data_IF_461275246121
#
_entry.id   IF_461275246121
#
_cell.length_a   1.000
_cell.length_b   1.000
_cell.length_c   1.000
_cell.angle_alpha   90.00
_cell.angle_beta   90.00
_cell.angle_gamma   90.00
#
_symmetry.space_group_name_H-M   'P 1'
#
loop_
_entity.id
_entity.type
_entity.pdbx_description
1 polymer ?
#
# COMPACT_ATOMS: atom_id res chain seq x y z
N UNK A 1 56.00 -16.19 -25.68
CA UNK A 1 56.71 -15.12 -26.54
C UNK A 1 56.52 -15.09 -27.78
N UNK A 2 55.55 -14.28 -28.64
CA UNK A 2 55.45 -12.69 -28.88
C UNK A 2 54.27 -12.83 -28.96
N UNK A 3 53.66 -11.60 -28.63
CA UNK A 3 52.61 -11.00 -28.75
C UNK A 3 52.46 -10.02 -29.55
N UNK A 4 51.01 -9.05 -30.17
CA UNK A 4 49.73 -9.46 -30.61
C UNK A 4 49.68 -8.04 -32.08
N UNK A 5 48.47 -8.54 -32.63
CA UNK A 5 47.61 -7.37 -32.74
C UNK A 5 47.63 -6.87 -34.27
N UNK A 6 45.63 -6.35 -34.42
CA UNK A 6 44.95 -5.17 -35.08
C UNK A 6 45.44 -5.46 -36.97
N UNK A 7 44.17 -6.14 -37.66
CA UNK A 7 43.39 -4.98 -38.20
C UNK A 7 42.68 -5.02 -39.41
N UNK A 8 41.54 -5.20 -39.10
CA UNK A 8 41.08 -5.24 -40.62
C UNK A 8 39.01 -4.94 -40.39
N UNK A 9 38.64 -4.44 -39.87
CA UNK A 9 37.07 -4.44 -40.35
C UNK A 9 36.83 -3.95 -41.84
N UNK A 10 35.52 -3.76 -42.36
CA UNK A 10 34.32 -3.65 -41.57
C UNK A 10 33.48 -4.17 -42.69
N UNK A 11 32.20 -3.61 -41.87
CA UNK A 11 30.64 -3.81 -42.12
C UNK A 11 29.74 -4.27 -41.28
N UNK A 12 29.65 -2.57 -41.20
CA UNK A 12 28.30 -1.81 -41.65
C UNK A 12 26.48 -2.27 -41.82
N UNK A 13 26.22 -2.88 -40.64
CA UNK A 13 24.60 -2.56 -41.25
C UNK A 13 23.82 -1.52 -39.11
N UNK A 14 23.81 -0.29 -39.78
CA UNK A 14 22.51 0.22 -38.96
C UNK A 14 21.00 0.11 -39.27
N UNK A 15 20.26 -0.14 -38.14
CA UNK A 15 18.65 0.56 -38.37
C UNK A 15 18.36 -0.35 -37.02
N UNK A 16 17.52 0.49 -35.77
CA UNK A 16 16.32 0.10 -35.44
C UNK A 16 16.28 0.23 -33.83
N UNK A 17 16.15 1.85 -34.22
CA UNK A 17 15.52 2.12 -32.79
C UNK A 17 14.23 2.14 -32.54
N UNK A 18 14.34 1.01 -31.63
CA UNK A 18 13.20 0.81 -30.95
C UNK A 18 12.25 1.25 -29.57
N UNK A 19 11.60 1.68 -29.49
CA UNK A 19 11.23 2.53 -28.52
C UNK A 19 10.83 2.08 -27.57
N UNK A 20 11.48 1.45 -26.70
CA UNK A 20 10.86 0.90 -25.58
C UNK A 20 9.50 1.56 -24.78
N UNK A 21 8.04 1.55 -25.37
CA UNK A 21 7.34 2.02 -24.43
C UNK A 21 7.65 1.29 -23.09
N UNK A 22 7.49 2.10 -21.97
CA UNK A 22 7.57 1.67 -20.13
C UNK A 22 5.96 1.60 -20.43
N UNK A 23 5.80 0.10 -20.23
CA UNK A 23 4.38 0.11 -20.02
C UNK A 23 3.79 0.76 -18.44
N UNK A 24 3.09 1.55 -18.56
CA UNK A 24 2.42 2.27 -17.13
C UNK A 24 1.56 1.40 -16.78
N UNK A 25 1.82 0.13 -15.62
CA UNK A 25 1.17 -0.54 -14.70
C UNK A 25 0.71 0.56 -13.56
N UNK A 26 0.01 0.77 -13.91
CA UNK A 26 -1.42 1.73 -12.89
C UNK A 26 -1.26 0.61 -11.39
N UNK A 27 -0.18 0.90 -11.36
CA UNK A 27 -0.25 0.36 -9.46
C UNK A 27 -0.66 1.85 -8.91
N UNK A 28 -1.36 0.97 -8.02
CA UNK A 28 -1.81 2.35 -6.76
C UNK A 28 -0.74 2.81 -6.23
N UNK A 29 0.22 3.64 -6.04
CA UNK A 29 1.04 4.27 -5.95
C UNK A 29 0.63 5.47 -5.09
N UNK A 30 2.29 5.03 -4.06
CA UNK A 30 2.47 5.86 -3.17
C UNK A 30 2.48 7.79 -3.51
N UNK A 31 1.37 8.67 -3.33
CA UNK A 31 1.57 9.95 -4.04
C UNK A 31 3.09 10.67 -3.65
N UNK A 32 4.08 11.28 -4.80
CA UNK A 32 4.60 12.00 -4.58
C UNK A 32 4.90 12.89 -2.80
N UNK A 33 5.69 12.88 -2.55
CA UNK A 33 6.02 13.71 -1.34
C UNK A 33 5.43 15.15 -1.41
N UNK A 34 5.74 16.06 -2.58
CA UNK A 34 5.09 17.45 -3.25
C UNK A 34 3.55 17.43 -3.03
N UNK A 35 3.18 16.50 -3.62
CA UNK A 35 1.65 16.44 -4.30
C UNK A 35 0.71 16.55 -2.61
N UNK A 36 1.80 15.40 -1.76
CA UNK A 36 0.82 15.06 -0.94
C UNK A 36 0.67 16.37 0.49
N UNK A 37 2.36 17.49 0.32
CA UNK A 37 2.06 18.47 1.19
C UNK A 37 1.26 19.66 0.60
N UNK A 38 1.21 19.69 -1.00
CA UNK A 38 -0.01 20.94 -1.54
C UNK A 38 -1.35 20.11 -0.86
N UNK A 39 -1.77 18.94 -1.20
CA UNK A 39 -3.29 18.69 -0.98
C UNK A 39 -3.25 19.01 1.02
N UNK A 40 -2.55 18.47 1.81
CA UNK A 40 -2.87 18.76 2.98
C UNK A 40 -2.82 20.82 3.64
N UNK A 41 -1.99 21.32 2.40
CA UNK A 41 -1.90 22.89 2.61
C UNK A 41 -3.42 23.11 2.21
N UNK A 42 -4.06 22.63 0.87
CA UNK A 42 -5.27 23.17 0.54
C UNK A 42 -6.21 22.60 1.03
N UNK A 43 -6.05 21.24 1.88
CA UNK A 43 -7.12 20.67 2.93
C UNK A 43 -7.78 21.43 3.81
N UNK A 44 -6.00 21.82 4.31
CA UNK A 44 -6.09 22.30 5.84
C UNK A 44 -6.50 23.88 5.83
N UNK A 45 -6.58 24.81 4.61
CA UNK A 45 -7.16 26.10 4.28
C UNK A 45 -8.81 26.11 3.55
N UNK A 46 -8.87 25.08 3.40
CA UNK A 46 -10.70 24.58 2.86
C UNK A 46 -11.39 24.30 4.07
N UNK A 47 -11.05 23.45 4.61
CA UNK A 47 -11.84 22.44 5.64
C UNK A 47 -10.64 23.10 7.36
N UNK A 48 -10.80 23.94 8.19
CA UNK A 48 -10.06 23.95 9.33
C UNK A 48 -10.03 22.66 10.00
N UNK A 49 -11.07 21.82 10.04
CA UNK A 49 -11.39 20.93 11.30
C UNK A 49 -11.43 19.62 10.70
N UNK A 50 -10.79 19.64 9.28
CA UNK A 50 -9.78 18.40 8.37
C UNK A 50 -8.89 17.52 9.61
N UNK A 51 -9.44 16.21 9.83
CA UNK A 51 -8.35 15.37 10.57
C UNK A 51 -6.99 15.53 10.08
N UNK A 52 -6.06 14.86 10.56
CA UNK A 52 -4.76 15.06 9.89
C UNK A 52 -4.28 14.03 8.56
N UNK A 53 -3.87 14.04 7.76
CA UNK A 53 -3.47 13.63 6.62
C UNK A 53 -2.09 12.21 7.07
N UNK A 54 -2.21 11.70 7.06
CA UNK A 54 -0.44 10.81 7.47
C UNK A 54 0.15 10.27 6.50
N UNK A 55 -0.70 9.74 5.16
CA UNK A 55 -0.69 9.08 3.55
C UNK A 55 -1.83 9.23 3.09
N UNK A 56 -1.28 9.07 1.15
CA UNK A 56 -2.11 9.46 0.29
C UNK A 56 -1.62 8.61 -0.84
N UNK A 57 -2.50 7.88 -1.02
CA UNK A 57 -2.16 7.03 -2.47
C UNK A 57 -3.22 6.88 -3.22
N UNK A 58 -2.92 6.73 -4.65
CA UNK A 58 -3.98 6.77 -6.01
C UNK A 58 -5.01 5.53 -6.01
N UNK A 59 -5.93 5.74 -6.25
CA UNK A 59 -6.80 4.36 -6.78
C UNK A 59 -7.18 3.71 -7.82
N UNK A 60 -7.41 2.16 -8.08
CA UNK A 60 -7.94 1.75 -8.76
C UNK A 60 -8.76 3.02 -10.03
N UNK A 61 -9.78 3.79 -9.08
CA UNK A 61 -10.42 4.54 -9.71
C UNK A 61 -10.18 5.71 -10.32
N UNK A 62 -9.39 6.52 -11.55
CA UNK A 62 -8.78 7.31 -12.31
C UNK A 62 -9.68 8.35 -11.48
N UNK A 63 -8.54 9.80 -11.34
CA UNK A 63 -9.16 10.69 -10.27
C UNK A 63 -9.62 10.71 -9.55
N UNK A 64 -8.92 9.81 -8.43
CA UNK A 64 -9.63 9.40 -7.11
C UNK A 64 -8.05 8.94 -6.04
N UNK A 65 -8.09 10.00 -5.19
CA UNK A 65 -6.76 9.92 -4.61
C UNK A 65 -7.57 9.52 -3.05
N UNK A 66 -6.62 8.67 -2.35
CA UNK A 66 -6.81 8.12 -1.08
C UNK A 66 -6.12 8.89 -0.23
N UNK A 67 -6.79 9.10 0.77
CA UNK A 67 -6.04 10.02 2.27
C UNK A 67 -6.26 8.94 3.10
N UNK A 68 -5.62 8.77 3.99
CA UNK A 68 -5.43 7.81 5.05
C UNK A 68 -5.11 9.26 6.23
N UNK A 69 -5.97 8.79 7.03
CA UNK A 69 -6.12 9.72 8.60
C UNK A 69 -6.19 8.78 9.71
N UNK A 70 -5.65 8.13 10.19
CA UNK A 70 -4.90 7.78 11.71
C UNK A 70 -5.78 6.15 10.68
N UNK A 71 -7.12 5.77 11.62
CA UNK A 71 -8.10 4.94 11.27
C UNK A 71 -8.76 4.80 10.23
N UNK A 72 -9.06 6.10 9.43
CA UNK A 72 -10.03 6.40 8.33
C UNK A 72 -9.40 6.50 6.94
N UNK A 73 -10.02 6.25 6.38
CA UNK A 73 -9.57 6.27 4.67
C UNK A 73 -10.88 7.37 4.18
N UNK A 74 -10.10 8.35 3.70
CA UNK A 74 -11.08 9.20 2.66
C UNK A 74 -10.77 9.53 1.80
N UNK A 75 -11.74 10.09 0.59
CA UNK A 75 -11.35 10.30 -0.47
C UNK A 75 -11.31 11.67 -1.49
N UNK A 76 -9.95 11.54 -2.24
CA UNK A 76 -10.57 13.19 -2.51
C UNK A 76 -9.96 13.07 -4.17
N UNK A 77 -9.98 13.85 -4.65
CA UNK A 77 -9.99 14.37 -6.45
C UNK A 77 -8.69 14.88 -6.21
N UNK A 78 -7.77 14.62 -7.21
CA UNK A 78 -5.89 15.69 -7.61
C UNK A 78 -6.22 16.37 -6.83
N UNK A 79 -6.32 17.48 -7.17
CA UNK A 79 -6.98 18.92 -7.19
C UNK A 79 -7.27 19.68 -5.28
N UNK A 80 -7.88 18.43 -4.65
CA UNK A 80 -8.16 18.73 -3.22
C UNK A 80 -9.58 19.68 -3.14
N UNK A 81 -10.31 19.85 -4.43
CA UNK A 81 -11.41 20.51 -4.33
C UNK A 81 -12.60 19.85 -3.74
N UNK A 82 -13.10 18.48 -4.01
CA UNK A 82 -13.73 17.77 -3.09
C UNK A 82 -13.52 17.26 -2.23
N UNK A 83 -14.17 16.18 -1.45
CA UNK A 83 -13.90 15.27 -0.23
C UNK A 83 -15.03 14.15 -0.48
N UNK A 84 -14.71 12.93 -0.64
CA UNK A 84 -15.78 11.89 -0.42
C UNK A 84 -15.28 11.05 0.90
N UNK A 85 -16.63 11.18 1.75
CA UNK A 85 -16.26 9.61 2.96
C UNK A 85 -17.28 8.64 2.39
N UNK A 86 -16.72 7.40 2.73
CA UNK A 86 -17.30 6.34 2.33
C UNK A 86 -16.51 4.95 1.63
N UNK A 87 -17.23 3.92 1.61
CA UNK A 87 -16.58 3.32 0.76
C UNK A 87 -16.54 2.91 -0.64
N UNK A 88 -15.09 2.81 -1.33
CA UNK A 88 -14.95 2.73 -2.40
C UNK A 88 -15.19 1.29 -3.30
N UNK A 89 -16.21 0.37 -3.75
CA UNK A 89 -16.81 -0.81 -3.95
C UNK A 89 -16.46 -0.94 -5.77
N UNK A 90 -15.26 -1.60 -5.92
CA UNK A 90 -15.28 -2.39 -7.12
C UNK A 90 -16.43 -2.94 -8.11
N UNK A 91 -17.66 -2.31 -8.55
CA UNK A 91 -18.82 -3.13 -9.04
C UNK A 91 -18.05 -4.55 -10.38
N UNK A 92 -17.17 -4.54 -10.83
CA UNK A 92 -16.94 -5.57 -11.47
C UNK A 92 -16.64 -7.22 -10.27
N UNK A 93 -16.03 -6.50 -9.44
CA UNK A 93 -15.31 -7.73 -8.49
C UNK A 93 -16.20 -7.52 -7.08
N UNK A 94 -17.16 -6.66 -6.91
CA UNK A 94 -18.00 -6.65 -5.89
C UNK A 94 -16.99 -6.38 -4.56
N UNK A 95 -15.65 -6.22 -4.86
CA UNK A 95 -15.01 -5.87 -3.25
C UNK A 95 -14.75 -4.69 -3.14
N UNK A 96 -14.83 -4.73 -1.99
CA UNK A 96 -14.87 -3.57 -1.03
C UNK A 96 -13.18 -2.69 -0.92
N UNK A 97 -12.85 -2.09 -1.82
CA UNK A 97 -11.23 -1.53 -1.34
C UNK A 97 -11.09 -1.11 -0.34
N UNK A 98 -11.97 -0.13 0.23
CA UNK A 98 -11.48 0.64 1.52
C UNK A 98 -11.18 -0.27 2.50
N UNK A 99 -12.36 -1.75 2.73
CA UNK A 99 -12.28 -2.88 3.65
C UNK A 99 -10.75 -3.68 3.86
N UNK A 100 -10.65 -3.88 2.23
CA UNK A 100 -9.12 -4.51 2.00
C UNK A 100 -7.80 -3.71 2.67
N UNK A 101 -8.17 -2.15 2.07
CA UNK A 101 -6.92 -1.94 2.52
C UNK A 101 -6.75 -1.02 4.14
N UNK A 102 -8.19 -1.06 4.84
CA UNK A 102 -7.99 -0.81 5.92
C UNK A 102 -7.33 -2.27 6.97
N UNK A 103 -7.73 -3.55 6.39
CA UNK A 103 -7.23 -4.50 6.97
C UNK A 103 -5.86 -4.74 6.36
N UNK A 104 -5.00 -4.42 5.42
CA UNK A 104 -3.75 -4.02 4.64
C UNK A 104 -3.04 -3.27 5.96
N UNK A 105 -3.48 -1.94 6.57
CA UNK A 105 -3.36 -1.44 7.08
C UNK A 105 -3.16 -1.49 9.22
N UNK A 106 -4.46 -2.69 9.14
CA UNK A 106 -4.84 -3.26 10.13
C UNK A 106 -3.53 -4.58 10.30
N UNK A 107 -2.69 -4.71 9.58
CA UNK A 107 -2.19 -6.23 9.36
C UNK A 107 -1.23 -6.03 10.39
N UNK A 108 -0.84 -6.81 11.45
CA UNK A 108 0.20 -7.02 12.36
C UNK A 108 1.09 -7.93 11.53
N UNK A 109 2.17 -7.51 11.43
CA UNK A 109 3.64 -7.97 11.56
C UNK A 109 3.77 -9.35 12.62
N UNK A 110 3.93 -10.63 12.54
CA UNK A 110 3.96 -11.60 13.04
C UNK A 110 5.46 -11.28 13.82
N UNK A 111 6.01 -11.13 13.03
CA UNK A 111 8.01 -10.94 13.53
C UNK A 111 7.89 -9.86 14.70
N UNK A 112 7.18 -9.20 14.78
CA UNK A 112 7.37 -7.92 15.74
C UNK A 112 6.51 -8.41 17.31
N UNK A 113 5.70 -9.60 17.28
CA UNK A 113 5.18 -9.78 17.71
C UNK A 113 5.99 -10.42 19.53
N UNK A 114 6.23 -10.77 20.34
CA UNK A 114 6.90 -11.20 21.59
C UNK A 114 6.52 -12.83 22.15
N UNK A 115 7.03 -13.62 20.80
CA UNK A 115 6.18 -15.10 20.84
C UNK A 115 7.11 -15.76 21.91
N UNK A 116 8.39 -15.33 22.24
CA UNK A 116 9.01 -16.10 23.46
C UNK A 116 8.51 -15.86 24.46
N UNK A 117 6.99 -14.94 24.99
CA UNK A 117 7.27 -14.97 26.02
C UNK A 117 5.39 -15.62 25.77
N UNK A 118 5.28 -15.99 25.13
CA UNK A 118 4.11 -16.80 24.27
C UNK A 118 3.61 -18.41 24.89
N UNK A 119 2.53 -18.80 25.84
CA UNK A 119 2.21 -19.95 25.35
C UNK A 119 2.03 -20.75 24.09
N UNK A 120 3.09 -21.53 23.24
CA UNK A 120 2.48 -22.48 22.41
C UNK A 120 1.92 -23.98 22.35
N UNK A 121 1.08 -23.58 21.77
CA UNK A 121 -0.42 -24.59 21.43
C UNK A 121 0.16 -25.17 19.59
N UNK A 122 0.51 -26.38 19.90
CA UNK A 122 0.52 -26.76 18.55
C UNK A 122 -0.59 -28.06 18.06
N UNK A 123 -1.29 -27.89 16.73
CA UNK A 123 -2.32 -29.22 16.84
C UNK A 123 -1.91 -29.22 15.00
N UNK A 124 -1.55 -30.77 14.45
CA UNK A 124 -1.01 -30.56 13.17
C UNK A 124 0.34 -30.33 12.63
N UNK A 125 0.08 -29.94 11.43
CA UNK A 125 1.50 -29.22 11.02
C UNK A 125 2.03 -27.76 11.52
N UNK A 126 0.90 -27.50 12.08
CA UNK A 126 1.56 -25.71 12.39
C UNK A 126 0.83 -24.59 11.29
N UNK A 127 0.79 -25.40 9.94
CA UNK A 127 0.50 -24.38 8.42
C UNK A 127 -0.34 -22.84 8.80
N UNK A 128 -1.08 -23.07 9.83
CA UNK A 128 -2.15 -22.28 10.42
C UNK A 128 -1.57 -21.55 11.95
N UNK A 129 -1.08 -20.14 11.73
CA UNK A 129 -0.60 -19.44 13.37
C UNK A 129 -1.77 -18.44 13.56
N UNK A 130 -2.12 -18.37 15.29
CA UNK A 130 -3.07 -17.57 15.26
C UNK A 130 -2.36 -16.95 16.61
N UNK A 131 -2.95 -15.77 16.93
CA UNK A 131 -2.02 -15.27 17.95
C UNK A 131 -3.18 -14.65 19.54
N UNK A 132 -3.66 -14.57 20.44
CA UNK A 132 -4.53 -14.50 21.03
C UNK A 132 -4.04 -13.88 22.40
N UNK A 133 -3.96 -12.46 21.90
CA UNK A 133 -3.81 -12.21 23.67
C UNK A 133 -5.15 -11.92 24.81
N UNK A 134 -4.63 -12.79 25.86
CA UNK A 134 -4.92 -12.56 26.69
C UNK A 134 -5.33 -12.53 28.32
N UNK A 135 -5.73 -12.08 29.16
CA UNK A 135 -5.44 -11.86 30.49
C UNK A 135 -6.41 -12.83 31.42
N UNK A 136 -5.75 -13.24 32.80
CA UNK A 136 -6.16 -14.49 33.31
C UNK A 136 -7.54 -13.65 34.01
N UNK A 137 -7.88 -12.85 34.04
CA UNK A 137 -8.95 -11.87 34.76
C UNK A 137 -10.11 -11.66 33.86
N UNK A 138 -9.63 -11.81 33.04
CA UNK A 138 -11.01 -11.55 31.44
C UNK A 138 -11.82 -12.74 31.67
N UNK A 139 -13.16 -12.57 32.18
CA UNK A 139 -13.71 -13.91 32.21
C UNK A 139 -14.53 -14.19 30.71
N UNK A 140 -14.30 -13.13 29.49
CA UNK A 140 -14.78 -13.53 27.93
C UNK A 140 -13.63 -14.66 27.68
N UNK A 141 -11.94 -13.96 28.06
CA UNK A 141 -11.13 -14.49 27.59
C UNK A 141 -11.39 -16.42 28.16
N UNK A 142 -11.38 -16.90 28.99
CA UNK A 142 -12.12 -18.42 29.33
C UNK A 142 -12.58 -18.90 29.00
N UNK A 143 -13.59 -18.16 28.37
CA UNK A 143 -14.65 -18.99 27.25
C UNK A 143 -13.97 -19.25 25.76
N UNK A 144 -13.27 -18.73 25.62
CA UNK A 144 -12.60 -17.97 23.98
C UNK A 144 -11.31 -19.63 23.93
N UNK A 145 -10.71 -19.93 25.11
CA UNK A 145 -9.53 -20.83 25.43
C UNK A 145 -10.14 -21.97 25.77
#
# INVERSE_FOLDING_TARGET
>A
MNRPSVFKSPLMAILGAGLMLLASSSWAGELPPAQLAQLKQKLSQSLPDFPPIDSAQTTPMPGLIELRSGNNIIYTDPKGEFVIQGNLVETKTQRNLTEERMDEINQIDFSTLPLKDAVVWKNGNGKRRMVVFADPNCGYCKRLE
#
